data_IF_068958384746
#
_entry.id   IF_068958384746
#
_cell.length_a   1.000
_cell.length_b   1.000
_cell.length_c   1.000
_cell.angle_alpha   90.00
_cell.angle_beta   90.00
_cell.angle_gamma   90.00
#
_symmetry.space_group_name_H-M   'P 1'
#
loop_
_entity.id
_entity.type
_entity.pdbx_description
1 polymer ?
#
# COMPACT_ATOMS: atom_id res chain seq x y z
N UNK A 1 1.47 -36.89 -17.93
CA UNK A 1 1.31 -35.57 -17.64
C UNK A 1 0.09 -35.07 -16.17
N UNK A 2 0.24 -35.70 -15.41
CA UNK A 2 -0.66 -35.38 -14.33
C UNK A 2 -0.64 -34.27 -13.65
N UNK A 3 -1.23 -32.98 -14.08
CA UNK A 3 -1.61 -32.01 -13.44
C UNK A 3 -1.68 -31.89 -11.39
N UNK A 4 -0.86 -31.22 -10.91
CA UNK A 4 -1.19 -31.04 -9.63
C UNK A 4 -2.49 -30.26 -9.42
N UNK A 5 -2.97 -30.64 -8.47
CA UNK A 5 -4.49 -29.80 -7.99
C UNK A 5 -3.71 -28.87 -7.04
N UNK A 6 -4.53 -27.55 -7.34
CA UNK A 6 -4.21 -26.28 -7.04
C UNK A 6 -4.77 -26.82 -5.73
N UNK A 7 -3.47 -26.37 -4.93
CA UNK A 7 -3.79 -26.14 -2.95
C UNK A 7 -3.94 -24.53 -2.77
N UNK A 8 -5.37 -24.18 -2.36
CA UNK A 8 -5.22 -22.67 -2.35
C UNK A 8 -4.39 -22.46 -0.94
N UNK A 9 -3.53 -21.06 -1.40
CA UNK A 9 -2.68 -20.58 -0.23
C UNK A 9 -3.06 -20.58 1.41
N UNK A 10 -2.58 -21.19 1.84
CA UNK A 10 -3.40 -20.95 3.80
C UNK A 10 -3.88 -19.70 3.71
N UNK A 11 -4.82 -18.99 3.77
CA UNK A 11 -5.24 -17.69 4.61
C UNK A 11 -4.23 -17.09 6.06
N UNK A 12 -3.68 -16.38 5.04
CA UNK A 12 -2.61 -15.97 6.55
C UNK A 12 -3.38 -14.93 7.48
N UNK A 13 -3.55 -15.35 8.83
CA UNK A 13 -4.66 -14.43 9.65
C UNK A 13 -3.60 -13.70 10.20
N UNK A 14 -3.94 -12.04 10.37
CA UNK A 14 -3.40 -10.99 10.42
C UNK A 14 -1.95 -10.22 9.54
N UNK A 15 -1.95 -9.91 9.00
CA UNK A 15 -0.85 -9.00 8.27
C UNK A 15 -0.19 -8.16 8.98
N UNK A 16 -0.44 -8.00 10.49
CA UNK A 16 0.77 -6.59 11.06
C UNK A 16 2.36 -7.15 11.24
N UNK A 17 2.55 -8.18 11.10
CA UNK A 17 3.91 -9.16 10.88
C UNK A 17 4.28 -8.45 9.77
N UNK A 18 3.75 -8.84 8.81
CA UNK A 18 4.05 -8.80 7.59
C UNK A 18 4.56 -6.74 7.01
N UNK A 19 3.33 -5.77 7.36
CA UNK A 19 3.11 -4.93 7.06
C UNK A 19 4.85 -4.16 7.75
N UNK A 20 5.19 -4.24 9.05
CA UNK A 20 6.33 -3.90 9.96
C UNK A 20 7.47 -4.41 9.24
N UNK A 21 7.62 -6.00 8.89
CA UNK A 21 8.68 -6.57 8.24
C UNK A 21 9.09 -5.93 7.08
N UNK A 22 8.55 -5.68 6.09
CA UNK A 22 8.64 -5.01 5.26
C UNK A 22 9.44 -3.24 5.04
N UNK A 23 8.32 -2.86 6.41
CA UNK A 23 8.81 -1.77 6.58
C UNK A 23 10.43 -1.13 7.00
N UNK A 24 10.86 -2.67 8.00
CA UNK A 24 11.65 -2.20 8.49
C UNK A 24 12.92 -2.64 7.42
N UNK A 25 12.65 -4.02 6.63
CA UNK A 25 13.87 -4.37 5.62
C UNK A 25 14.22 -3.20 4.65
N UNK A 26 13.23 -2.41 4.16
CA UNK A 26 13.14 -1.52 3.12
C UNK A 26 13.58 -0.21 3.64
N UNK A 27 14.33 0.02 5.19
CA UNK A 27 14.55 0.75 5.73
C UNK A 27 13.54 2.06 5.78
N UNK A 28 12.10 1.94 5.57
CA UNK A 28 10.67 2.65 5.59
C UNK A 28 10.47 2.55 6.89
N UNK A 29 11.10 2.15 8.00
CA UNK A 29 10.41 2.00 9.35
C UNK A 29 10.71 3.34 10.12
N UNK A 30 9.59 3.99 11.06
CA UNK A 30 9.70 5.19 11.35
C UNK A 30 11.08 5.57 12.35
N UNK A 31 12.22 6.86 12.25
CA UNK A 31 13.73 6.86 12.10
C UNK A 31 14.67 6.27 11.52
N UNK A 32 13.79 5.32 10.30
CA UNK A 32 14.98 4.52 9.26
C UNK A 32 15.82 5.45 8.48
N UNK A 33 16.69 4.80 7.63
CA UNK A 33 17.30 5.51 6.80
C UNK A 33 16.58 6.30 5.94
N UNK A 34 15.57 6.31 5.45
CA UNK A 34 14.54 6.97 4.45
C UNK A 34 13.51 7.54 5.08
N UNK A 35 13.70 7.71 6.08
CA UNK A 35 12.83 9.07 7.17
C UNK A 35 12.56 9.83 5.68
N UNK A 36 12.96 10.71 5.34
CA UNK A 36 11.98 11.83 3.97
C UNK A 36 11.21 10.88 3.55
N UNK A 37 11.66 9.82 2.88
CA UNK A 37 10.66 9.39 1.87
C UNK A 37 9.16 9.14 2.55
N UNK A 38 9.33 8.30 3.91
CA UNK A 38 8.54 8.37 4.65
C UNK A 38 7.55 9.95 5.14
N UNK A 39 8.32 10.56 4.92
CA UNK A 39 7.42 12.30 5.62
C UNK A 39 6.89 12.56 4.19
N UNK A 40 7.54 12.22 3.12
CA UNK A 40 6.65 12.73 1.88
C UNK A 40 5.69 12.15 1.43
N UNK A 41 5.57 10.69 1.67
CA UNK A 41 4.44 9.71 1.41
C UNK A 41 3.69 10.45 2.65
N UNK A 42 3.57 10.88 3.57
CA UNK A 42 2.71 10.69 4.84
C UNK A 42 2.39 12.30 4.20
N UNK A 43 2.77 13.09 3.82
CA UNK A 43 2.19 14.54 3.04
C UNK A 43 1.45 14.18 1.98
N UNK A 44 1.94 13.66 1.17
CA UNK A 44 0.52 12.86 0.16
C UNK A 44 -0.72 12.46 0.49
N UNK A 45 -0.57 11.33 1.09
CA UNK A 45 -1.31 10.38 2.25
C UNK A 45 -2.17 11.27 2.91
N UNK A 46 -2.19 12.47 3.57
CA UNK A 46 -2.87 13.41 4.74
C UNK A 46 -3.71 14.56 3.50
N UNK A 47 -3.10 14.73 2.51
CA UNK A 47 -3.30 15.90 1.32
C UNK A 47 -4.71 14.68 0.36
N UNK A 48 -4.19 13.25 0.34
CA UNK A 48 -5.51 12.47 -0.31
C UNK A 48 -7.11 12.22 0.44
N UNK A 49 -6.45 11.89 2.09
CA UNK A 49 -7.05 11.48 2.95
C UNK A 49 -7.77 11.87 3.63
N UNK A 50 -7.55 13.28 3.41
CA UNK A 50 -7.67 14.20 5.03
C UNK A 50 -6.85 14.35 5.93
N UNK A 51 -6.83 15.25 6.79
CA UNK A 51 -6.04 14.84 7.88
C UNK A 51 -6.59 14.98 9.54
N UNK A 52 -7.13 13.04 9.17
CA UNK A 52 -7.75 12.81 10.19
C UNK A 52 -6.79 11.98 11.00
N UNK A 53 -6.51 11.49 12.66
CA UNK A 53 -5.57 10.80 13.05
C UNK A 53 -6.08 9.01 12.48
N UNK A 54 -7.30 8.95 11.78
CA UNK A 54 -7.87 7.28 11.17
C UNK A 54 -7.88 7.85 10.03
N UNK A 55 -7.43 8.27 9.03
CA UNK A 55 -7.54 8.95 7.85
C UNK A 55 -6.97 7.29 7.12
N UNK A 56 -7.55 7.26 6.04
CA UNK A 56 -7.83 5.89 5.49
C UNK A 56 -8.06 6.53 3.98
N UNK A 57 -7.74 5.27 3.01
CA UNK A 57 -8.51 6.13 1.79
C UNK A 57 -9.04 4.45 1.21
N UNK A 58 -10.35 5.27 0.63
CA UNK A 58 -10.97 3.85 0.31
C UNK A 58 -10.48 4.22 -1.45
N UNK A 59 -10.90 2.82 -1.89
CA UNK A 59 -10.45 2.16 -3.19
C UNK A 59 -10.72 3.56 -4.90
N UNK A 60 -12.09 3.78 -4.53
CA UNK A 60 -12.16 5.07 -5.48
C UNK A 60 -11.27 6.55 -4.96
N UNK A 61 -10.94 6.82 -4.14
CA UNK A 61 -10.09 7.58 -3.48
C UNK A 61 -8.62 7.63 -4.09
N UNK A 62 -8.16 6.26 -3.92
CA UNK A 62 -6.70 6.13 -4.59
C UNK A 62 -6.80 6.28 -5.78
N UNK A 63 -7.54 5.48 -6.79
CA UNK A 63 -7.68 5.66 -8.06
C UNK A 63 -7.66 6.83 -8.13
N UNK A 64 -8.77 7.88 -7.80
CA UNK A 64 -8.45 9.07 -8.40
C UNK A 64 -7.13 9.90 -7.85
N UNK A 65 -6.56 9.74 -6.84
CA UNK A 65 -5.87 10.24 -6.40
C UNK A 65 -4.05 9.39 -7.21
N UNK A 66 -3.93 7.95 -7.64
CA UNK A 66 -3.25 7.69 -8.54
C UNK A 66 -3.02 7.65 -9.83
N UNK A 67 -4.43 8.72 -10.72
CA UNK A 67 -4.69 8.84 -11.56
C UNK A 67 -4.12 10.27 -12.04
N UNK A 68 -4.06 10.97 -10.94
CA UNK A 68 -4.10 12.55 -10.70
C UNK A 68 -2.50 12.81 -10.82
N UNK A 69 -1.70 11.75 -10.23
CA UNK A 69 -0.41 11.75 -9.21
C UNK A 69 0.90 11.16 -10.21
N UNK A 70 0.54 10.04 -10.57
CA UNK A 70 1.36 9.16 -11.34
C UNK A 70 0.54 8.37 -12.84
N UNK A 71 -0.33 9.32 -13.41
CA UNK A 71 -1.28 8.89 -14.70
C UNK A 71 -1.56 7.74 -14.53
N UNK A 72 -2.11 7.02 -13.64
CA UNK A 72 -2.53 5.58 -13.45
C UNK A 72 -3.36 5.48 -14.45
N UNK A 73 -3.82 4.57 -15.32
CA UNK A 73 -5.40 4.49 -15.91
C UNK A 73 -5.64 3.44 -14.58
N UNK A 74 -7.07 3.57 -14.87
CA UNK A 74 -8.27 2.99 -13.67
C UNK A 74 -7.76 1.66 -13.37
N UNK A 75 -7.83 0.97 -14.26
CA UNK A 75 -7.42 -0.52 -14.36
C UNK A 75 -6.00 -0.72 -13.27
N UNK A 76 -4.98 -0.24 -13.53
CA UNK A 76 -3.91 0.20 -12.96
C UNK A 76 -3.67 0.31 -11.77
N UNK A 77 -4.05 1.06 -11.11
CA UNK A 77 -4.78 1.56 -10.03
C UNK A 77 -5.30 1.04 -8.86
N UNK A 78 -6.78 -0.09 -9.59
CA UNK A 78 -7.21 -0.90 -8.95
C UNK A 78 -6.41 -2.10 -8.69
N UNK A 79 -5.40 -2.71 -9.75
CA UNK A 79 -4.21 -3.65 -9.52
C UNK A 79 -3.25 -3.12 -7.83
N UNK A 80 -3.11 -2.09 -8.20
CA UNK A 80 -2.02 -1.51 -7.24
C UNK A 80 -2.68 -1.41 -5.96
N UNK A 81 -4.09 -0.79 -5.87
CA UNK A 81 -4.53 -1.17 -4.77
C UNK A 81 -4.70 -2.47 -3.66
N UNK A 82 -5.07 -3.15 -4.64
CA UNK A 82 -6.01 -4.67 -4.06
C UNK A 82 -4.32 -5.13 -3.82
N UNK A 83 -3.20 -5.16 -4.66
CA UNK A 83 -1.76 -5.55 -4.39
C UNK A 83 -1.23 -5.16 -2.83
N UNK A 84 -1.72 -4.05 -2.39
CA UNK A 84 -1.04 -2.85 -1.28
C UNK A 84 -2.18 -2.93 -0.05
N UNK A 85 -3.29 -3.30 -0.26
CA UNK A 85 -4.18 -3.43 0.69
C UNK A 85 -3.75 -5.11 1.14
N UNK A 86 -2.71 -4.89 2.31
CA UNK A 86 -2.42 -6.05 2.94
C UNK A 86 -2.90 -6.46 4.10
N UNK A 87 -4.06 -5.96 4.77
CA UNK A 87 -4.72 -6.31 5.60
C UNK A 87 -5.84 -6.95 5.09
N UNK A 88 -6.28 -6.42 3.95
CA UNK A 88 -7.26 -6.90 2.60
C UNK A 88 -8.81 -6.03 3.50
N UNK A 89 -8.66 -4.89 4.08
CA UNK A 89 -9.95 -4.11 4.82
C UNK A 89 -10.71 -3.55 3.24
N UNK A 90 -10.24 -3.46 2.46
CA UNK A 90 -10.76 -2.69 1.01
C UNK A 90 -10.34 -1.43 1.65
N UNK A 91 -9.58 -0.64 2.46
CA UNK A 91 -9.32 0.48 2.97
C UNK A 91 -7.53 0.64 2.88
N UNK A 92 -6.93 1.36 2.51
CA UNK A 92 -5.79 1.61 2.15
C UNK A 92 -5.45 2.78 2.98
N UNK A 93 -4.66 2.35 4.51
CA UNK A 93 -3.78 3.00 5.54
C UNK A 93 -2.52 3.49 5.18
N UNK A 94 -1.76 4.18 5.93
CA UNK A 94 -0.36 5.08 6.23
C UNK A 94 0.47 4.41 5.52
N UNK A 95 0.47 3.13 5.99
CA UNK A 95 1.52 1.98 5.93
C UNK A 95 1.98 1.06 4.59
N UNK A 96 0.15 0.99 4.18
CA UNK A 96 -0.30 0.20 3.06
C UNK A 96 0.60 1.40 1.62
N UNK A 97 -0.08 2.49 1.90
CA UNK A 97 0.22 3.45 0.63
C UNK A 97 1.60 3.89 0.88
N UNK A 98 2.60 4.07 2.09
CA UNK A 98 4.24 4.17 1.56
C UNK A 98 4.62 2.77 0.54
N UNK A 99 4.29 1.68 1.48
CA UNK A 99 4.54 0.64 0.92
C UNK A 99 4.15 0.45 -0.95
N UNK A 100 2.84 0.86 -1.25
CA UNK A 100 2.43 0.67 -2.84
C UNK A 100 3.62 2.10 -3.55
N UNK A 101 3.89 3.52 -2.92
CA UNK A 101 4.65 4.22 -3.64
C UNK A 101 6.33 3.68 -3.73
N UNK A 102 6.53 2.88 -2.72
CA UNK A 102 8.09 2.22 -2.80
C UNK A 102 7.76 1.17 -3.96
N UNK A 103 6.58 0.31 -4.07
CA UNK A 103 6.54 -0.82 -5.27
C UNK A 103 6.06 0.09 -6.57
N UNK A 104 5.94 0.94 -6.62
CA UNK A 104 5.03 1.35 -7.77
C UNK A 104 5.39 2.68 -8.64
N UNK A 105 6.29 3.10 -7.73
CA UNK A 105 6.15 4.73 -7.91
C UNK A 105 7.38 5.28 -8.20
N UNK A 106 8.07 4.94 -7.06
CA UNK A 106 10.08 4.92 -6.62
C UNK A 106 10.58 4.12 -6.61
N UNK A 107 10.81 3.09 -8.28
CA UNK A 107 11.72 2.06 -8.52
C UNK A 107 12.74 2.62 -8.20
#
# INVERSE_FOLDING_TARGET
DSLVPFEPIPRLKSCNIFEDHWLEELGLASGGPRAQLQEESDAEFLRAAGAAHDAVLTEEQFIAVAAQLWAFDRRSARACFHASDLDQSGRMNKREYLLFREAFVHP
#
